data_IF_578576899309
#
_entry.id   IF_578576899309
#
_cell.length_a   1.000
_cell.length_b   1.000
_cell.length_c   1.000
_cell.angle_alpha   90.00
_cell.angle_beta   90.00
_cell.angle_gamma   90.00
#
_symmetry.space_group_name_H-M   'P 1'
#
loop_
_entity.id
_entity.type
_entity.pdbx_description
1 polymer ?
#
# COMPACT_ATOMS: atom_id res chain seq x y z
N UNK A 1 -33.22 -4.60 -20.73
CA UNK A 1 -31.94 -3.95 -20.83
C UNK A 1 -31.49 -4.01 -19.45
N UNK A 2 -30.56 -4.84 -19.19
CA UNK A 2 -30.17 -4.98 -18.16
C UNK A 2 -28.40 -4.03 -18.53
N UNK A 3 -28.36 -2.98 -17.60
CA UNK A 3 -27.50 -2.23 -17.50
C UNK A 3 -26.19 -2.95 -17.25
N UNK A 4 -25.20 -2.85 -18.61
CA UNK A 4 -23.45 -2.95 -18.71
C UNK A 4 -23.05 -2.31 -17.09
N UNK A 5 -23.29 -3.26 -15.97
CA UNK A 5 -22.40 -2.29 -14.71
C UNK A 5 -20.83 -2.60 -15.31
N UNK A 6 -20.37 -2.04 -15.68
CA UNK A 6 -18.65 -2.28 -16.28
C UNK A 6 -17.98 -2.46 -14.67
N UNK A 7 -17.83 -3.56 -14.70
CA UNK A 7 -17.10 -4.38 -13.69
C UNK A 7 -16.19 -4.06 -13.64
N UNK A 8 -15.27 -3.67 -12.53
CA UNK A 8 -14.06 -2.84 -11.80
C UNK A 8 -13.39 -4.38 -11.49
N UNK A 9 -11.92 -3.96 -12.07
CA UNK A 9 -10.63 -5.33 -11.71
C UNK A 9 -9.81 -4.91 -11.05
N UNK A 10 -9.81 -4.93 -10.03
CA UNK A 10 -9.03 -4.70 -8.61
C UNK A 10 -8.00 -5.88 -8.54
N UNK A 11 -6.70 -5.03 -8.86
CA UNK A 11 -5.24 -5.90 -8.24
C UNK A 11 -5.05 -5.87 -6.92
N UNK A 12 -4.92 -7.00 -5.96
CA UNK A 12 -4.70 -7.06 -4.70
C UNK A 12 -3.64 -7.54 -4.11
N UNK A 13 -2.27 -7.20 -3.25
CA UNK A 13 -1.95 -7.35 -2.76
C UNK A 13 -1.89 -7.62 -1.30
N UNK A 14 -1.83 -8.38 -0.55
CA UNK A 14 -1.99 -8.36 0.82
C UNK A 14 -1.09 -9.52 1.33
N UNK A 15 -0.29 -9.26 1.53
CA UNK A 15 1.05 -10.46 2.37
C UNK A 15 -0.16 -11.46 3.05
N UNK A 16 0.11 -12.76 2.99
CA UNK A 16 -0.37 -14.12 3.80
C UNK A 16 -0.52 -14.18 5.27
N UNK A 17 0.24 -13.31 5.77
CA UNK A 17 0.14 -13.46 7.65
C UNK A 17 -0.60 -11.96 7.68
N UNK A 18 -1.02 -11.06 6.98
CA UNK A 18 -2.18 -10.51 6.90
C UNK A 18 -3.72 -10.65 6.92
N UNK A 19 -4.13 -11.32 5.47
CA UNK A 19 -5.11 -12.39 5.32
C UNK A 19 -6.23 -12.48 6.42
N UNK A 20 -5.70 -13.58 7.08
CA UNK A 20 -6.66 -13.50 7.87
C UNK A 20 -7.16 -12.70 9.00
N UNK A 21 -6.09 -11.84 9.68
CA UNK A 21 -7.20 -10.33 10.08
C UNK A 21 -7.44 -9.00 9.34
N UNK A 22 -7.84 -9.49 8.03
CA UNK A 22 -8.29 -8.36 7.28
C UNK A 22 -9.33 -8.93 6.92
N UNK A 23 -9.73 -10.01 7.17
CA UNK A 23 -10.93 -10.97 6.72
C UNK A 23 -11.09 -10.79 5.53
N UNK A 24 -9.99 -11.30 4.42
CA UNK A 24 -9.84 -11.31 3.10
C UNK A 24 -10.97 -11.89 2.55
N UNK A 25 -11.42 -13.25 2.83
CA UNK A 25 -12.36 -13.96 1.96
C UNK A 25 -13.93 -13.32 2.04
N UNK A 26 -14.29 -12.76 3.24
CA UNK A 26 -15.38 -11.80 3.22
C UNK A 26 -15.27 -10.40 2.32
N UNK A 27 -14.21 -9.68 2.57
CA UNK A 27 -13.72 -8.87 1.41
C UNK A 27 -14.52 -9.07 0.35
N UNK A 28 -13.87 -10.38 -0.40
CA UNK A 28 -13.53 -10.91 -1.67
C UNK A 28 -15.06 -11.06 -2.44
N UNK A 29 -15.65 -11.59 -1.40
CA UNK A 29 -17.22 -11.95 -1.63
C UNK A 29 -17.93 -10.59 -1.57
N UNK A 30 -18.11 -9.69 -0.39
CA UNK A 30 -18.61 -8.38 -0.51
C UNK A 30 -18.24 -7.81 -1.45
N UNK A 31 -16.84 -7.72 -2.32
CA UNK A 31 -16.11 -6.51 -3.07
C UNK A 31 -16.87 -7.48 -5.09
N UNK A 32 -17.40 -8.89 -4.58
CA UNK A 32 -17.82 -9.39 -6.13
C UNK A 32 -19.37 -9.01 -6.06
N UNK A 33 -19.94 -8.65 -5.26
CA UNK A 33 -21.49 -8.27 -4.42
C UNK A 33 -21.82 -6.96 -4.86
N UNK A 34 -21.03 -6.09 -4.98
CA UNK A 34 -20.54 -4.93 -5.81
C UNK A 34 -20.28 -4.73 -7.13
N UNK A 35 -19.73 -6.05 -7.80
CA UNK A 35 -19.36 -5.66 -9.18
C UNK A 35 -17.75 -5.21 -9.20
N UNK A 36 -17.25 -5.64 -7.92
CA UNK A 36 -15.75 -5.44 -8.02
C UNK A 36 -15.24 -6.87 -8.18
N UNK A 37 -14.05 -7.71 -9.46
CA UNK A 37 -13.50 -8.33 -9.23
C UNK A 37 -11.81 -8.06 -8.78
N UNK A 38 -11.71 -8.78 -7.27
CA UNK A 38 -10.26 -9.10 -7.04
C UNK A 38 -9.68 -10.24 -7.79
N UNK A 39 -8.15 -9.38 -8.29
CA UNK A 39 -7.73 -10.42 -8.84
C UNK A 39 -6.12 -10.26 -7.94
N UNK A 40 -5.61 -11.27 -7.51
CA UNK A 40 -4.69 -11.25 -6.33
C UNK A 40 -3.42 -11.04 -7.44
N UNK A 41 -2.52 -10.22 -6.02
CA UNK A 41 -1.34 -9.84 -7.29
C UNK A 41 0.18 -10.87 -6.70
N UNK A 42 0.09 -11.72 -7.72
CA UNK A 42 1.64 -13.20 -7.45
C UNK A 42 3.03 -12.35 -7.37
N UNK A 43 3.27 -11.39 -6.75
CA UNK A 43 4.95 -10.41 -6.64
C UNK A 43 5.69 -11.43 -6.49
N UNK A 44 6.14 -12.83 -6.20
CA UNK A 44 6.99 -14.01 -6.71
C UNK A 44 7.21 -14.43 -7.76
N UNK A 45 5.98 -14.73 -8.74
CA UNK A 45 5.87 -15.07 -9.60
C UNK A 45 6.58 -14.27 -10.78
N UNK A 46 6.72 -14.88 -12.19
CA UNK A 46 7.52 -14.23 -12.99
C UNK A 46 6.92 -12.70 -13.60
N UNK A 47 7.36 -11.46 -13.94
CA UNK A 47 6.48 -9.89 -13.91
C UNK A 47 5.66 -10.40 -15.34
N UNK A 48 6.36 -10.76 -16.09
CA UNK A 48 5.36 -11.21 -17.22
C UNK A 48 3.94 -11.79 -17.21
N UNK A 49 3.54 -12.15 -16.28
CA UNK A 49 2.23 -12.80 -16.07
C UNK A 49 1.41 -12.11 -15.26
N UNK A 50 1.92 -10.80 -14.43
CA UNK A 50 1.16 -9.48 -14.12
C UNK A 50 0.15 -9.35 -14.65
N UNK A 51 -1.04 -9.34 -14.17
CA UNK A 51 -2.21 -8.34 -14.34
C UNK A 51 -2.33 -7.18 -15.42
N UNK A 52 -2.94 -7.05 -16.59
CA UNK A 52 -3.06 -5.86 -17.28
C UNK A 52 -4.74 -5.52 -17.36
N UNK A 53 -4.86 -4.74 -17.80
CA UNK A 53 -6.45 -4.03 -17.68
C UNK A 53 -6.85 -3.81 -16.60
N UNK A 54 -5.99 -3.41 -15.29
CA UNK A 54 -7.03 -3.19 -13.64
C UNK A 54 -7.30 -1.67 -13.71
N UNK A 55 -8.14 -1.69 -13.16
CA UNK A 55 -8.77 -0.01 -12.76
C UNK A 55 -8.30 0.26 -11.25
N UNK A 56 -7.83 -0.35 -10.64
CA UNK A 56 -7.34 0.08 -9.27
C UNK A 56 -6.28 -1.26 -8.89
N UNK A 57 -5.63 -0.67 -7.76
CA UNK A 57 -4.59 -1.47 -7.49
C UNK A 57 -4.46 -1.34 -5.78
N UNK A 58 -5.11 -2.00 -5.12
CA UNK A 58 -4.77 -2.12 -3.49
C UNK A 58 -4.09 -2.86 -2.93
N UNK A 59 -2.72 -2.56 -2.29
CA UNK A 59 -1.92 -3.09 -1.87
C UNK A 59 -1.62 -2.89 0.08
N UNK A 60 -0.64 -3.70 0.62
CA UNK A 60 0.04 -3.35 1.29
C UNK A 60 1.93 -3.54 1.47
N UNK A 61 2.26 -2.88 0.71
CA UNK A 61 3.89 -3.02 0.68
C UNK A 61 4.90 -2.70 1.29
N UNK A 62 4.03 -2.09 2.16
CA UNK A 62 4.95 -1.32 2.97
C UNK A 62 6.69 -2.05 3.67
N UNK A 63 6.09 -3.11 4.05
CA UNK A 63 6.97 -4.07 4.93
C UNK A 63 7.74 -4.56 3.78
N UNK A 64 7.47 -4.82 2.66
CA UNK A 64 8.48 -4.85 1.54
C UNK A 64 9.49 -3.93 0.93
N UNK A 65 8.80 -2.88 0.98
CA UNK A 65 9.24 -1.51 0.41
C UNK A 65 10.41 -1.21 1.61
N UNK A 66 10.71 -1.24 3.10
CA UNK A 66 11.30 -0.88 4.25
C UNK A 66 12.05 -1.63 4.16
N UNK A 67 12.23 -2.90 3.59
CA UNK A 67 13.08 -4.39 3.77
C UNK A 67 13.78 -4.46 2.31
N UNK A 68 13.42 -3.36 1.30
CA UNK A 68 13.97 -3.54 -0.29
C UNK A 68 15.35 -3.04 -0.22
N UNK A 69 16.13 -3.07 1.00
CA UNK A 69 17.18 -2.22 0.59
C UNK A 69 18.53 -3.26 1.29
N UNK A 70 17.98 -4.52 1.87
CA UNK A 70 18.30 -5.37 3.29
C UNK A 70 17.68 -6.65 2.93
N UNK A 71 16.98 -6.84 1.78
CA UNK A 71 16.39 -7.85 1.65
C UNK A 71 15.98 -8.34 -0.02
N UNK A 72 16.91 -9.03 -0.89
CA UNK A 72 17.23 -9.33 -1.94
C UNK A 72 15.04 -9.30 -2.57
N UNK A 73 14.24 -10.54 -1.72
CA UNK A 73 13.38 -10.75 -2.42
C UNK A 73 11.98 -9.91 -1.56
N UNK A 74 12.43 -8.97 -1.12
CA UNK A 74 11.56 -7.73 -0.27
C UNK A 74 11.56 -6.61 -1.57
N UNK A 75 12.66 -6.30 -2.60
CA UNK A 75 13.30 -5.66 -3.44
C UNK A 75 12.56 -5.97 -4.72
N UNK A 76 12.55 -7.45 -5.03
CA UNK A 76 12.51 -8.61 -6.00
C UNK A 76 10.84 -7.86 -6.02
N UNK A 77 10.23 -8.23 -4.89
CA UNK A 77 8.75 -8.12 -4.72
C UNK A 77 7.91 -6.77 -4.85
N UNK A 78 8.93 -5.33 -4.34
CA UNK A 78 8.76 -4.07 -4.69
C UNK A 78 8.85 -3.57 -6.19
N UNK A 79 10.11 -4.31 -6.89
CA UNK A 79 10.01 -4.35 -8.14
C UNK A 79 8.99 -4.66 -9.14
N UNK A 80 8.73 -6.00 -9.00
CA UNK A 80 7.67 -6.59 -9.37
C UNK A 80 6.02 -5.63 -9.12
N UNK A 81 5.79 -5.14 -7.70
CA UNK A 81 4.71 -3.93 -7.91
C UNK A 81 4.76 -3.14 -8.70
N UNK A 82 5.92 -2.20 -8.86
CA UNK A 82 6.43 -1.28 -9.91
C UNK A 82 5.97 -1.51 -10.79
N UNK A 83 6.04 -2.66 -11.49
CA UNK A 83 6.03 -2.91 -12.87
C UNK A 83 4.46 -3.16 -13.19
N UNK A 84 3.81 -3.63 -12.46
CA UNK A 84 2.55 -3.79 -12.08
C UNK A 84 1.63 -2.70 -12.38
N UNK A 85 2.34 -1.34 -11.67
CA UNK A 85 1.77 0.07 -12.01
C UNK A 85 2.10 0.38 -13.43
N UNK A 86 3.39 0.24 -13.87
CA UNK A 86 3.52 0.53 -15.33
C UNK A 86 2.98 0.37 -16.21
N UNK A 87 2.54 -1.33 -15.80
CA UNK A 87 1.44 -1.63 -16.81
C UNK A 87 0.41 -1.77 -16.38
N UNK A 88 -0.44 -0.89 -15.65
CA UNK A 88 -1.63 -0.50 -15.62
C UNK A 88 -1.69 1.03 -15.20
N UNK A 89 -1.07 1.84 -16.68
CA UNK A 89 -0.78 3.36 -16.18
C UNK A 89 -2.36 4.19 -15.53
N UNK A 90 -3.41 3.43 -16.13
CA UNK A 90 -4.48 4.43 -15.93
C UNK A 90 -5.14 3.69 -14.21
N UNK A 91 -4.53 2.74 -14.09
CA UNK A 91 -4.83 2.13 -12.49
C UNK A 91 -4.68 3.26 -11.54
N UNK A 92 -5.86 3.25 -10.36
CA UNK A 92 -5.78 3.99 -9.31
C UNK A 92 -5.21 3.23 -8.17
N UNK A 93 -4.03 3.48 -7.65
CA UNK A 93 -3.45 3.12 -6.16
C UNK A 93 -3.18 3.09 -5.24
N UNK A 94 -4.13 2.36 -4.73
CA UNK A 94 -4.96 2.61 -3.08
C UNK A 94 -3.56 1.72 -1.98
N UNK A 95 -2.23 2.50 -1.40
CA UNK A 95 -2.59 4.05 -1.21
C UNK A 95 -1.15 4.56 -2.71
N UNK A 96 -1.15 5.29 -3.09
CA UNK A 96 -0.08 5.98 -4.08
C UNK A 96 1.12 5.96 -2.72
N UNK A 97 2.59 5.80 -3.35
CA UNK A 97 3.66 4.90 -2.27
C UNK A 97 4.45 6.56 -2.34
N UNK A 98 4.33 7.64 -2.79
CA UNK A 98 4.37 9.15 -2.23
C UNK A 98 3.70 9.29 -0.75
N UNK A 99 2.40 9.12 -0.85
CA UNK A 99 1.41 9.14 0.13
C UNK A 99 2.19 8.05 1.46
N UNK A 100 2.47 6.48 1.04
CA UNK A 100 2.56 5.70 2.33
C UNK A 100 4.19 5.78 2.53
N UNK A 101 5.37 6.12 1.79
CA UNK A 101 6.52 6.60 2.37
C UNK A 101 6.92 6.99 3.33
N UNK A 102 6.26 8.57 3.54
CA UNK A 102 6.45 9.17 4.61
C UNK A 102 6.15 8.72 6.05
N UNK A 103 4.99 7.80 5.89
CA UNK A 103 4.42 7.22 7.15
C UNK A 103 4.95 5.98 7.99
N UNK A 104 5.88 5.84 7.03
CA UNK A 104 7.50 4.71 7.06
C UNK A 104 8.09 5.41 8.28
N UNK A 105 8.49 6.95 8.37
CA UNK A 105 9.08 7.67 9.23
C UNK A 105 8.35 8.27 10.12
N UNK A 106 8.29 7.99 11.33
CA UNK A 106 7.51 8.35 12.95
C UNK A 106 7.98 10.26 12.86
N UNK A 107 8.86 10.71 12.90
CA UNK A 107 9.30 11.82 12.68
C UNK A 107 8.70 12.73 11.96
N UNK A 108 8.82 12.43 10.05
CA UNK A 108 8.33 12.62 9.07
C UNK A 108 6.50 12.52 9.47
N UNK A 109 6.40 11.95 9.77
CA UNK A 109 4.54 11.51 9.89
C UNK A 109 3.89 12.69 10.88
N UNK A 110 4.67 12.49 12.10
CA UNK A 110 4.68 13.58 13.08
C UNK A 110 4.08 15.37 12.52
N UNK A 111 5.50 16.12 12.14
CA UNK A 111 5.77 16.87 11.71
C UNK A 111 4.36 16.83 10.47
N UNK A 112 3.85 15.81 9.89
CA UNK A 112 3.14 16.30 8.57
C UNK A 112 1.54 17.00 9.48
N UNK A 113 1.51 15.39 10.39
CA UNK A 113 0.44 15.87 11.44
C UNK A 113 -0.15 17.02 11.71
N UNK A 114 0.92 17.36 12.54
CA UNK A 114 1.24 19.09 13.11
C UNK A 114 0.83 20.16 12.38
N UNK A 115 1.81 20.02 10.70
CA UNK A 115 1.43 21.00 10.29
C UNK A 115 0.05 20.68 9.49
N UNK A 116 -0.79 19.87 9.40
CA UNK A 116 -1.80 19.53 9.11
C UNK A 116 -2.84 20.17 10.12
N UNK A 117 -3.28 19.88 10.95
CA UNK A 117 -4.21 20.21 12.09
C UNK A 117 -3.52 21.87 12.43
N UNK A 118 -2.24 22.35 12.05
CA UNK A 118 -2.17 23.92 12.38
C UNK A 118 -2.72 24.55 11.08
N UNK A 119 -2.99 23.95 10.09
CA UNK A 119 -3.35 24.49 8.68
C UNK A 119 -5.09 24.57 8.69
N UNK A 120 -5.73 23.44 9.69
CA UNK A 120 -7.00 23.46 9.04
C UNK A 120 -8.16 23.52 10.42
N UNK A 121 -8.07 24.20 11.51
CA UNK A 121 -8.51 24.51 12.48
C UNK A 121 -8.90 23.59 12.90
N UNK A 122 -8.41 21.98 13.08
CA UNK A 122 -9.43 21.09 13.44
C UNK A 122 -9.83 20.93 14.84
N UNK A 123 -10.16 20.66 15.52
CA UNK A 123 -10.50 20.71 17.46
C UNK A 123 -9.35 19.19 17.83
N UNK A 124 -8.51 18.94 17.04
CA UNK A 124 -7.88 17.58 17.52
C UNK A 124 -6.22 18.34 17.41
N UNK A 125 -5.49 17.53 18.64
CA UNK A 125 -3.75 18.07 19.02
C UNK A 125 -3.77 17.01 19.07
N UNK A 126 -1.96 17.53 18.24
CA UNK A 126 -0.80 15.99 18.47
C UNK A 126 0.08 16.49 19.27
N UNK A 127 -0.19 15.42 20.63
CA UNK A 127 0.48 14.91 21.60
C UNK A 127 2.11 16.09 21.50
N UNK A 128 2.89 16.11 22.70
CA UNK A 128 4.44 16.58 22.05
C UNK A 128 4.83 15.73 22.09
N UNK A 129 5.83 15.49 21.09
CA UNK A 129 6.72 14.83 20.44
C UNK A 129 8.12 15.22 20.20
N UNK A 130 9.53 14.12 20.53
CA UNK A 130 10.78 14.74 20.36
C UNK A 130 11.60 13.50 19.04
N UNK A 131 12.26 13.72 18.52
CA UNK A 131 12.93 12.88 17.63
C UNK A 131 14.43 12.73 18.64
N UNK A 132 14.46 11.67 19.19
CA UNK A 132 15.83 11.42 19.85
C UNK A 132 17.03 10.87 18.98
N UNK A 133 18.42 11.34 19.17
CA UNK A 133 19.10 11.32 18.11
C UNK A 133 19.81 9.85 17.95
N UNK A 134 19.84 8.70 17.09
CA UNK A 134 20.08 7.61 16.96
C UNK A 134 21.61 7.13 17.27
N UNK A 135 22.10 7.47 18.52
CA UNK A 135 23.75 6.99 18.66
C UNK A 135 23.87 5.20 17.98
N UNK A 136 24.93 4.91 16.89
CA UNK A 136 25.20 3.71 16.52
C UNK A 136 25.53 2.87 18.07
N UNK A 137 24.93 1.42 17.73
CA UNK A 137 26.09 0.70 19.01
C UNK A 137 28.10 0.52 18.97
N UNK A 138 28.23 1.23 19.73
CA UNK A 138 29.47 0.93 20.02
C UNK A 138 30.36 2.55 19.71
N UNK A 139 29.45 3.40 20.05
CA UNK A 139 30.06 4.47 20.31
C UNK A 139 29.69 5.32 22.23
N UNK A 140 29.80 4.17 22.95
CA UNK A 140 29.82 4.39 24.29
C UNK A 140 30.73 4.52 25.20
#
# INVERSE_FOLDING_TARGET
FTMDINQVRCGMYITPKKRPKFGYDKFIETARLHGVIIVDLDLEGDVSNLPTNLDAILHKITDDYAKSSSSEIAGQRYDAFNACIKMNPRAVVIDPMEGIIPLLNRTAMQGALENAISASKVPFRVPRWLTLPCVPPGDE
#
